data_IF_938339297848
#
_entry.id   IF_938339297848
#
_cell.length_a   1.000
_cell.length_b   1.000
_cell.length_c   1.000
_cell.angle_alpha   90.00
_cell.angle_beta   90.00
_cell.angle_gamma   90.00
#
_symmetry.space_group_name_H-M   'P 1'
#
loop_
_entity.id
_entity.type
_entity.pdbx_description
1 polymer ?
#
# COMPACT_ATOMS: atom_id res chain seq x y z
N UNK A 1 -2.74 -20.02 -6.84
CA UNK A 1 -1.79 -19.97 -7.44
C UNK A 1 -0.27 -19.24 -6.69
N UNK A 2 -1.09 -18.62 -5.53
CA UNK A 2 0.34 -18.35 -4.54
C UNK A 2 0.72 -16.98 -4.55
N UNK A 3 1.13 -16.53 -5.98
CA UNK A 3 2.06 -15.51 -6.75
C UNK A 3 1.89 -14.51 -5.70
N UNK A 4 0.84 -14.14 -4.71
CA UNK A 4 0.94 -12.43 -3.54
C UNK A 4 1.84 -12.82 -2.46
N UNK A 5 1.97 -13.99 -2.25
CA UNK A 5 2.61 -14.66 -1.14
C UNK A 5 4.06 -14.94 -1.20
N UNK A 6 4.92 -14.97 -2.34
CA UNK A 6 5.94 -15.45 -2.54
C UNK A 6 7.32 -15.04 -1.95
N UNK A 7 7.39 -13.99 -1.88
CA UNK A 7 8.10 -13.47 -0.35
C UNK A 7 7.75 -13.22 1.13
N UNK A 8 6.66 -13.32 1.31
CA UNK A 8 5.55 -13.55 2.63
C UNK A 8 6.78 -14.90 3.63
N UNK A 9 6.99 -14.62 4.57
CA UNK A 9 7.24 -16.01 5.73
C UNK A 9 5.80 -16.93 5.43
N UNK A 10 6.24 -18.42 5.54
CA UNK A 10 5.87 -19.34 6.16
C UNK A 10 4.93 -19.14 7.19
N UNK A 11 5.32 -18.67 8.00
CA UNK A 11 4.84 -18.48 9.24
C UNK A 11 3.24 -17.83 9.21
N UNK A 12 3.10 -17.04 7.96
CA UNK A 12 2.09 -15.48 7.62
C UNK A 12 1.38 -16.10 6.48
N UNK A 13 1.96 -17.36 6.31
CA UNK A 13 0.46 -17.81 5.15
C UNK A 13 1.55 -17.66 3.46
N UNK A 14 2.44 -17.07 3.37
CA UNK A 14 3.19 -16.91 2.25
C UNK A 14 4.34 -17.80 2.08
N UNK A 15 4.59 -18.28 0.84
CA UNK A 15 5.93 -19.11 0.67
C UNK A 15 7.27 -19.04 0.90
N UNK A 16 7.84 -17.77 1.28
CA UNK A 16 8.59 -17.78 1.92
C UNK A 16 9.85 -17.64 1.14
N UNK A 17 9.55 -17.20 0.07
CA UNK A 17 10.97 -17.20 -1.13
C UNK A 17 11.69 -16.32 -0.90
N UNK A 18 13.10 -16.48 -1.53
CA UNK A 18 14.15 -15.36 -1.64
C UNK A 18 13.38 -14.49 -2.89
N UNK A 19 14.23 -13.10 -2.59
CA UNK A 19 14.39 -11.51 -3.35
C UNK A 19 14.05 -12.45 -4.97
N UNK A 20 15.37 -13.26 -5.32
CA UNK A 20 15.64 -13.72 -6.55
C UNK A 20 14.35 -14.69 -7.27
N UNK A 21 13.67 -15.05 -6.53
CA UNK A 21 12.67 -15.64 -6.86
C UNK A 21 11.16 -14.75 -7.14
N UNK A 22 11.27 -14.05 -6.27
CA UNK A 22 10.07 -12.88 -6.26
C UNK A 22 10.89 -12.11 -7.61
N UNK A 23 11.62 -12.04 -7.77
CA UNK A 23 12.33 -11.44 -9.12
C UNK A 23 11.59 -12.05 -10.83
N UNK A 24 12.54 -13.01 -10.64
CA UNK A 24 12.02 -13.65 -11.79
C UNK A 24 10.35 -13.76 -12.45
N UNK A 25 9.46 -14.05 -10.91
CA UNK A 25 7.92 -14.10 -10.97
C UNK A 25 7.62 -12.57 -11.52
N UNK A 26 8.13 -11.50 -11.09
CA UNK A 26 7.79 -10.26 -11.68
C UNK A 26 7.77 -9.88 -12.80
N UNK A 27 9.00 -10.17 -13.35
CA UNK A 27 9.51 -10.25 -14.70
C UNK A 27 8.64 -11.14 -15.60
N UNK A 28 8.26 -12.16 -15.21
CA UNK A 28 7.49 -13.00 -15.84
C UNK A 28 5.80 -12.21 -16.33
N UNK A 29 5.24 -11.85 -15.10
CA UNK A 29 4.03 -11.20 -15.01
C UNK A 29 4.19 -9.70 -15.68
N UNK A 30 5.33 -9.09 -15.87
CA UNK A 30 5.78 -7.56 -16.26
C UNK A 30 5.28 -8.41 -18.03
N UNK A 31 6.36 -8.90 -18.53
CA UNK A 31 5.98 -9.65 -19.68
C UNK A 31 4.86 -9.64 -20.14
N UNK A 32 3.61 -10.08 -19.40
CA UNK A 32 2.09 -10.08 -19.90
C UNK A 32 1.92 -8.87 -20.28
N UNK A 33 1.59 -7.95 -19.26
CA UNK A 33 0.98 -6.06 -19.69
C UNK A 33 1.49 -5.62 -18.59
N UNK A 34 1.34 -4.33 -18.96
CA UNK A 34 1.94 -3.32 -18.11
C UNK A 34 1.39 -3.29 -17.02
N UNK A 35 -0.33 -2.91 -17.44
CA UNK A 35 -1.21 -3.18 -16.52
C UNK A 35 -1.34 -4.19 -15.13
N UNK A 36 -0.97 -5.59 -15.75
CA UNK A 36 -1.25 -6.36 -14.69
C UNK A 36 0.00 -6.04 -13.88
N UNK A 37 1.13 -5.74 -14.46
CA UNK A 37 2.34 -5.95 -13.57
C UNK A 37 2.50 -4.60 -12.64
N UNK A 38 2.02 -3.54 -13.22
CA UNK A 38 1.79 -2.57 -12.06
C UNK A 38 1.10 -3.11 -10.94
N UNK A 39 -0.38 -3.15 -11.20
CA UNK A 39 -1.21 -3.79 -10.33
C UNK A 39 -0.67 -4.82 -9.04
N UNK A 40 0.22 -5.61 -9.95
CA UNK A 40 1.04 -7.08 -8.90
C UNK A 40 1.91 -6.43 -8.29
N UNK A 41 2.85 -5.38 -8.66
CA UNK A 41 3.51 -4.81 -7.63
C UNK A 41 3.37 -3.98 -7.02
N UNK A 42 2.13 -3.04 -7.13
CA UNK A 42 1.87 -2.03 -6.45
C UNK A 42 1.11 -2.75 -4.83
N UNK A 43 0.83 -4.33 -5.24
CA UNK A 43 0.00 -5.05 -3.97
C UNK A 43 1.28 -6.01 -3.37
N UNK A 44 2.35 -6.54 -3.86
CA UNK A 44 3.18 -7.66 -3.34
C UNK A 44 4.53 -6.88 -3.17
N UNK A 45 4.87 -5.52 -3.78
CA UNK A 45 5.69 -4.82 -3.12
C UNK A 45 5.57 -3.50 -1.92
N UNK A 46 5.02 -2.53 -2.09
CA UNK A 46 4.69 -1.25 -1.82
C UNK A 46 3.70 -1.55 -0.63
N UNK A 47 2.43 -1.86 -0.79
CA UNK A 47 1.51 -2.94 -0.58
C UNK A 47 1.58 -3.90 0.87
N UNK A 48 2.73 -4.03 0.72
CA UNK A 48 2.81 -5.51 1.36
C UNK A 48 4.08 -5.38 2.41
N UNK A 49 4.85 -4.82 1.55
CA UNK A 49 6.24 -5.00 2.18
C UNK A 49 6.39 -4.08 3.20
N UNK A 50 5.50 -3.16 3.51
CA UNK A 50 6.11 -2.23 5.16
C UNK A 50 5.30 -2.83 6.35
N UNK A 51 4.39 -3.38 5.86
CA UNK A 51 3.77 -4.50 6.89
C UNK A 51 4.58 -5.58 7.24
N UNK A 52 5.23 -6.24 6.33
CA UNK A 52 6.12 -7.53 6.27
C UNK A 52 7.25 -6.70 7.38
N UNK A 53 7.69 -5.52 6.92
CA UNK A 53 9.51 -5.49 7.19
C UNK A 53 9.19 -4.38 8.71
N UNK A 54 8.11 -3.84 8.70
CA UNK A 54 8.29 -3.15 9.74
C UNK A 54 6.56 -3.00 10.97
N UNK A 55 5.78 -3.79 10.64
CA UNK A 55 4.59 -4.22 11.44
C UNK A 55 5.12 -4.86 12.54
N UNK A 56 4.30 -4.72 13.50
CA UNK A 56 4.17 -5.27 14.48
C UNK A 56 3.88 -7.21 14.22
N UNK A 57 4.07 -8.08 15.46
CA UNK A 57 3.79 -9.06 15.22
C UNK A 57 2.01 -9.26 14.87
N UNK A 58 1.34 -8.73 16.02
CA UNK A 58 0.10 -8.53 15.53
C UNK A 58 -0.04 -7.81 14.36
N UNK A 59 0.05 -7.14 14.01
CA UNK A 59 -0.23 -6.47 12.55
C UNK A 59 0.23 -6.97 11.40
N UNK A 60 1.43 -7.85 11.53
CA UNK A 60 1.94 -9.08 10.59
C UNK A 60 1.04 -9.53 10.62
N UNK A 61 0.34 -10.75 11.55
CA UNK A 61 -0.31 -11.71 12.21
C UNK A 61 -1.87 -11.27 11.23
N UNK A 62 -2.30 -10.04 11.56
CA UNK A 62 -3.45 -9.68 10.71
C UNK A 62 -3.48 -9.65 9.65
N UNK A 63 -2.76 -9.22 9.10
CA UNK A 63 -2.83 -8.78 7.69
C UNK A 63 -2.13 -10.10 6.35
N UNK A 64 -0.90 -9.80 7.11
CA UNK A 64 0.02 -10.56 5.78
C UNK A 64 -0.16 -11.75 5.45
N UNK A 65 -1.58 -13.17 6.04
CA UNK A 65 -1.78 -14.29 5.75
C UNK A 65 -3.38 -14.12 4.50
N UNK A 66 -3.73 -12.57 4.94
CA UNK A 66 -5.00 -12.09 3.63
C UNK A 66 -4.14 -11.19 2.07
N UNK A 67 -3.25 -10.82 2.90
CA UNK A 67 -2.59 -10.21 1.58
C UNK A 67 -1.86 -11.20 0.58
N UNK A 68 -1.19 -12.28 1.42
CA UNK A 68 -0.27 -13.31 0.68
C UNK A 68 -1.46 -14.17 -0.24
N UNK A 69 -3.07 -14.35 0.38
CA UNK A 69 -3.83 -15.02 -0.49
C UNK A 69 -4.63 -13.93 -1.65
N UNK A 70 -4.81 -12.63 -0.84
CA UNK A 70 -5.37 -11.75 -2.08
C UNK A 70 -6.49 -11.88 -1.76
N UNK A 71 -7.09 -12.00 -0.60
CA UNK A 71 -8.30 -11.77 0.21
C UNK A 71 -8.50 -10.60 0.16
N UNK A 72 -7.47 -10.05 1.25
CA UNK A 72 -7.01 -7.88 1.28
C UNK A 72 -6.04 -7.55 -0.05
N UNK A 73 -6.43 -6.60 -0.69
CA UNK A 73 -5.80 -6.02 -1.89
C UNK A 73 -4.90 -4.96 -0.86
N UNK A 74 -3.33 -4.76 -0.64
CA UNK A 74 -2.81 -3.22 -0.30
C UNK A 74 -2.33 -2.64 -1.22
N UNK A 75 -2.35 -1.36 -1.04
CA UNK A 75 -1.97 -0.08 -1.79
C UNK A 75 -1.23 0.44 -0.89
N UNK A 76 -0.27 1.82 -1.41
CA UNK A 76 0.60 2.18 -0.89
C UNK A 76 0.40 4.36 -1.44
N UNK A 77 0.26 4.81 -0.43
CA UNK A 77 -0.63 6.59 -0.22
C UNK A 77 0.63 7.38 0.35
N UNK A 78 1.47 7.52 -0.71
CA UNK A 78 2.85 8.10 -0.30
C UNK A 78 2.72 9.84 -0.70
N UNK A 79 2.89 9.56 -2.44
CA UNK A 79 2.87 10.62 -2.99
C UNK A 79 1.38 11.38 -2.51
N UNK A 80 1.66 12.96 -3.05
CA UNK A 80 0.40 13.66 -2.97
C UNK A 80 0.68 15.47 -4.01
N UNK A 81 -0.77 16.03 -4.32
CA UNK A 81 -0.99 16.68 -5.46
C UNK A 81 0.71 17.53 -5.87
N UNK A 82 1.41 18.01 -4.11
CA UNK A 82 2.66 18.71 -4.56
C UNK A 82 3.86 18.13 -4.05
N UNK A 83 3.83 16.90 -3.41
CA UNK A 83 5.06 15.89 -3.08
C UNK A 83 5.01 14.74 -4.02
N UNK A 84 6.30 14.86 -4.74
CA UNK A 84 6.21 13.54 -5.73
C UNK A 84 7.73 12.86 -5.32
N UNK A 85 8.96 13.44 -5.81
CA UNK A 85 10.19 12.75 -5.39
C UNK A 85 11.02 13.30 -4.34
N UNK A 86 10.44 14.28 -3.73
CA UNK A 86 10.57 15.30 -2.32
C UNK A 86 9.40 14.42 -1.43
N UNK A 87 9.40 13.25 -1.27
CA UNK A 87 8.62 12.46 -0.61
C UNK A 87 8.40 13.13 0.96
N UNK A 88 9.18 13.70 1.36
CA UNK A 88 9.40 14.27 2.99
C UNK A 88 8.82 15.11 2.92
N UNK A 89 8.38 15.97 1.74
CA UNK A 89 8.03 17.64 1.89
C UNK A 89 6.05 17.38 1.87
N UNK A 90 5.52 16.31 1.63
CA UNK A 90 4.28 15.67 2.53
C UNK A 90 3.56 16.69 3.19
N UNK A 91 2.45 17.56 2.77
CA UNK A 91 1.25 17.64 4.03
C UNK A 91 0.22 16.92 4.68
N UNK A 92 -0.35 15.92 4.33
CA UNK A 92 -0.73 15.14 4.91
C UNK A 92 -0.44 14.88 6.56
N UNK A 93 -1.31 15.43 7.29
CA UNK A 93 -0.90 15.60 8.80
C UNK A 93 -1.62 14.55 9.50
N UNK A 94 -1.15 13.66 10.41
CA UNK A 94 -1.85 12.58 11.47
C UNK A 94 -1.83 13.82 13.27
N UNK A 95 -3.18 13.50 13.50
CA UNK A 95 -3.30 14.65 14.74
C UNK A 95 -3.93 13.53 15.60
N UNK A 96 -3.57 13.36 17.09
CA UNK A 96 -3.55 12.30 18.16
C UNK A 96 -5.06 13.17 18.63
N UNK A 97 -5.68 11.99 18.86
CA UNK A 97 -7.15 12.10 19.23
C UNK A 97 -7.10 12.54 20.85
N UNK A 98 -8.20 13.09 21.32
CA UNK A 98 -8.07 14.17 22.71
C UNK A 98 -8.09 12.90 23.31
N UNK A 99 -8.51 11.84 23.48
CA UNK A 99 -8.33 10.41 24.59
C UNK A 99 -7.37 9.94 24.23
N UNK A 100 -6.09 10.09 23.59
CA UNK A 100 -4.73 9.02 22.93
C UNK A 100 -4.63 7.71 22.39
N UNK A 101 -6.38 7.74 21.76
CA UNK A 101 -6.52 6.47 21.27
C UNK A 101 -6.25 6.43 19.48
N UNK A 102 -6.47 7.04 19.25
CA UNK A 102 -6.37 7.02 17.38
C UNK A 102 -5.98 8.55 16.80
N UNK A 103 -5.31 8.21 15.74
CA UNK A 103 -4.81 9.37 14.84
C UNK A 103 -5.90 10.03 13.89
N UNK A 104 -6.10 11.18 13.52
CA UNK A 104 -7.04 11.92 12.53
C UNK A 104 -6.32 12.36 11.49
N UNK A 105 -6.37 11.40 10.54
CA UNK A 105 -5.54 11.87 9.16
C UNK A 105 -6.32 12.31 8.19
N UNK A 106 -5.94 13.49 7.62
CA UNK A 106 -6.31 14.39 7.02
C UNK A 106 -5.26 15.40 6.07
N UNK A 107 -5.83 14.78 5.05
CA UNK A 107 -4.97 15.45 3.42
C UNK A 107 -5.43 14.39 2.35
N UNK A 108 -4.66 14.59 1.22
CA UNK A 108 -5.01 14.52 -0.64
C UNK A 108 -3.72 13.48 -0.85
N UNK A 109 -3.82 12.03 -1.25
CA UNK A 109 -3.27 11.25 -1.90
C UNK A 109 -3.48 11.45 -3.31
N UNK A 110 -2.37 10.93 -3.84
CA UNK A 110 -2.31 11.18 -5.48
C UNK A 110 -1.59 9.93 -6.34
N UNK A 111 -2.36 9.26 -7.31
CA UNK A 111 -1.50 8.60 -7.90
C UNK A 111 -1.33 7.32 -7.57
N UNK A 112 -2.45 7.02 -6.67
CA UNK A 112 -2.46 5.87 -5.87
C UNK A 112 -2.97 4.27 -6.62
N UNK A 113 -1.99 3.58 -7.14
CA UNK A 113 -2.55 2.19 -7.63
C UNK A 113 -3.08 1.58 -6.74
N UNK A 114 -3.98 0.38 -7.51
CA UNK A 114 -5.17 -0.15 -6.95
C UNK A 114 -6.01 0.11 -5.71
N UNK A 115 -6.32 1.49 -5.94
CA UNK A 115 -6.62 2.28 -4.77
C UNK A 115 -8.28 2.08 -4.68
N UNK A 116 -8.99 1.77 -5.96
CA UNK A 116 -10.57 1.83 -6.48
C UNK A 116 -10.59 0.24 -6.00
N UNK A 117 -9.96 -0.62 -5.78
CA UNK A 117 -10.51 -2.15 -4.82
C UNK A 117 -9.61 -2.33 -3.96
N UNK A 118 -8.65 -1.61 -3.20
CA UNK A 118 -7.79 -1.76 -2.31
C UNK A 118 -8.44 -2.16 -0.79
N UNK A 119 -8.11 -3.00 0.12
CA UNK A 119 -8.77 -3.01 1.03
C UNK A 119 -7.90 -2.28 2.47
N UNK A 120 -6.46 -2.27 2.02
CA UNK A 120 -5.49 -1.91 2.89
C UNK A 120 -4.87 -1.16 2.23
N UNK A 121 -4.61 0.38 3.06
CA UNK A 121 -4.08 1.57 3.00
C UNK A 121 -2.75 1.67 3.51
N UNK A 122 -1.25 1.66 3.13
CA UNK A 122 -0.32 2.17 3.67
C UNK A 122 -0.73 4.12 3.70
N UNK A 123 -0.67 4.61 4.67
CA UNK A 123 -0.95 6.22 4.20
C UNK A 123 0.32 6.50 4.89
N UNK A 124 1.37 7.58 4.33
CA UNK A 124 1.99 7.86 4.87
C UNK A 124 1.58 9.60 5.43
N UNK A 125 1.50 10.24 6.87
CA UNK A 125 1.27 11.37 7.29
C UNK A 125 2.31 11.83 8.51
N UNK A 126 2.60 13.33 8.03
CA UNK A 126 3.08 13.85 9.53
C UNK A 126 2.41 13.87 10.82
N UNK A 127 2.73 13.52 11.64
CA UNK A 127 2.32 13.67 13.22
C UNK A 127 3.03 14.63 13.95
N UNK A 128 1.89 15.86 14.29
CA UNK A 128 2.19 17.22 14.71
C UNK A 128 3.17 17.87 13.91
N UNK A 129 4.59 18.21 14.07
CA UNK A 129 5.04 18.88 13.98
C UNK A 129 6.66 17.81 13.33
N UNK A 130 6.11 16.54 13.73
CA UNK A 130 7.29 15.47 13.28
C UNK A 130 7.92 15.74 12.62
N UNK A 131 9.38 15.81 12.39
CA UNK A 131 10.56 16.11 10.98
C UNK A 131 10.32 14.55 10.17
N UNK A 132 9.63 13.54 10.47
CA UNK A 132 9.63 12.56 9.85
C UNK A 132 8.13 12.26 9.29
N UNK A 133 7.97 11.65 8.43
CA UNK A 133 6.09 11.23 8.03
C UNK A 133 6.64 9.84 8.63
N UNK A 134 5.44 9.41 9.16
CA UNK A 134 5.12 7.83 9.54
C UNK A 134 3.84 7.08 8.92
N UNK A 135 4.36 6.09 8.76
CA UNK A 135 3.13 5.10 7.97
C UNK A 135 2.19 4.31 8.75
N UNK A 136 1.00 4.79 8.40
CA UNK A 136 -0.08 4.24 8.91
C UNK A 136 -0.65 3.01 8.32
N UNK A 137 -1.30 2.00 8.91
CA UNK A 137 -1.93 0.94 8.00
C UNK A 137 -3.77 1.13 7.90
N UNK A 138 -4.32 1.89 7.14
CA UNK A 138 -5.72 2.25 6.91
C UNK A 138 -6.66 1.43 6.12
N UNK A 139 -7.72 0.46 6.85
CA UNK A 139 -8.97 -0.25 6.12
C UNK A 139 -9.29 0.24 5.73
N UNK A 140 -9.88 0.11 4.40
CA UNK A 140 -10.79 0.45 3.48
C UNK A 140 -12.22 0.53 4.42
N UNK A 141 -12.83 1.41 4.23
CA UNK A 141 -14.44 1.93 4.93
C UNK A 141 -13.97 2.97 6.51
N UNK A 142 -13.04 3.24 6.63
CA UNK A 142 -12.60 3.58 7.36
C UNK A 142 -13.53 5.45 7.26
N UNK A 143 -14.08 5.44 8.57
CA UNK A 143 -14.76 7.01 8.23
C UNK A 143 -13.79 8.29 7.90
N UNK A 144 -14.75 8.67 6.28
CA UNK A 144 -13.73 10.29 6.03
C UNK A 144 -12.15 9.45 4.78
N UNK A 145 -12.33 7.78 4.85
CA UNK A 145 -11.67 7.70 3.59
C UNK A 145 -12.89 7.51 2.53
N UNK A 146 -12.65 8.95 1.58
CA UNK A 146 -13.02 8.69 0.09
C UNK A 146 -11.83 8.69 -1.42
N UNK A 147 -12.42 8.03 -2.28
CA UNK A 147 -11.85 7.88 -3.34
C UNK A 147 -12.47 8.74 -4.59
N UNK A 148 -11.44 9.38 -5.14
CA UNK A 148 -12.07 9.99 -6.25
C UNK A 148 -12.25 9.46 -7.30
N UNK A 149 -12.16 9.86 -8.72
CA UNK A 149 -12.51 9.01 -9.79
C UNK A 149 -11.75 8.09 -10.47
N UNK A 150 -11.39 7.27 -11.50
CA UNK A 150 -9.60 6.74 -12.16
C UNK A 150 -9.83 7.56 -12.68
N UNK A 151 -8.52 7.71 -12.40
CA UNK A 151 -7.78 8.64 -13.46
C UNK A 151 -7.51 8.37 -15.02
N UNK A 152 -7.29 8.95 -15.95
CA UNK A 152 -7.49 8.79 -17.76
C UNK A 152 -5.77 8.85 -17.96
N UNK A 153 -5.25 7.65 -18.00
CA UNK A 153 -4.00 7.86 -18.32
C UNK A 153 -3.58 7.42 -19.70
N UNK A 154 -2.20 7.66 -20.06
CA UNK A 154 -1.83 7.37 -21.38
C UNK A 154 -1.81 5.55 -21.73
N UNK A 155 -1.39 4.81 -20.54
CA UNK A 155 -1.57 3.96 -20.66
C UNK A 155 -1.30 2.83 -19.29
N UNK A 156 -1.49 1.70 -19.33
CA UNK A 156 -1.67 0.83 -18.22
C UNK A 156 -3.37 1.07 -17.62
N UNK A 157 -3.85 1.07 -18.82
CA UNK A 157 -5.43 1.67 -18.49
C UNK A 157 -6.18 0.36 -17.48
N UNK A 158 -5.77 -1.13 -17.45
CA UNK A 158 -6.60 -1.55 -16.59
C UNK A 158 -5.72 -1.70 -15.43
N UNK A 159 -4.96 -1.08 -14.67
CA UNK A 159 -4.42 -0.43 -13.29
C UNK A 159 -5.01 0.71 -12.82
N UNK A 160 -6.12 0.07 -12.22
CA UNK A 160 -6.66 1.21 -11.10
C UNK A 160 -5.80 2.33 -10.92
N UNK A 161 -6.02 3.47 -10.69
CA UNK A 161 -5.24 4.82 -9.94
C UNK A 161 -6.20 5.86 -9.70
N UNK A 162 -5.81 5.94 -8.48
CA UNK A 162 -7.18 7.27 -7.87
C UNK A 162 -6.22 8.00 -6.77
N UNK A 163 -6.96 9.29 -6.45
CA UNK A 163 -6.94 10.20 -5.62
C UNK A 163 -7.54 9.56 -3.99
#
# INVERSE_FOLDING_TARGET
MGLLGISVPEQYGGLGMGFNTSMLITDRISGATGSLSTAYGAHTGIGTMPILLYGTEEQKQKYLPKLSTGELIGCYCLTEPGAGSDANSGRTKAELTADGKSYKINGQKMWISNAGYADVFIVFARIEDDKNITGFIVEKGTEGLTLGEEEHKMGINASSTRQ
#
